data_IF_752102109567
#
_entry.id   IF_752102109567
#
_cell.length_a   1.000
_cell.length_b   1.000
_cell.length_c   1.000
_cell.angle_alpha   90.00
_cell.angle_beta   90.00
_cell.angle_gamma   90.00
#
_symmetry.space_group_name_H-M   'P 1'
#
loop_
_entity.id
_entity.type
_entity.pdbx_description
1 polymer ?
#
# COMPACT_ATOMS: atom_id res chain seq x y z
N UNK A 1 14.39 19.97 -2.33
CA UNK A 1 13.43 19.98 -3.03
C UNK A 1 12.77 18.68 -3.19
N UNK A 2 11.70 18.17 -2.06
CA UNK A 2 11.33 16.81 -2.05
C UNK A 2 10.05 16.78 -2.91
N UNK A 3 9.07 16.04 -4.03
CA UNK A 3 8.48 16.20 -4.62
C UNK A 3 7.30 15.06 -3.91
N UNK A 4 6.45 15.32 -3.07
CA UNK A 4 5.52 14.50 -1.94
C UNK A 4 4.42 14.01 -3.17
N UNK A 5 4.19 13.85 -4.17
CA UNK A 5 2.94 13.51 -5.45
C UNK A 5 3.14 13.91 -6.58
N UNK A 6 3.36 13.07 -7.90
CA UNK A 6 3.99 14.43 -9.03
C UNK A 6 2.73 12.78 -9.67
N UNK A 7 1.21 13.23 -10.12
CA UNK A 7 0.28 12.65 -10.98
C UNK A 7 0.39 12.78 -12.37
N UNK A 8 1.41 13.61 -12.80
CA UNK A 8 1.86 13.41 -13.98
C UNK A 8 1.49 12.15 -14.48
N UNK A 9 1.18 11.80 -15.96
CA UNK A 9 1.09 11.08 -16.59
C UNK A 9 1.23 11.68 -18.14
N UNK A 10 2.33 10.96 -18.32
CA UNK A 10 2.75 11.17 -20.44
C UNK A 10 2.03 10.71 -21.06
N UNK A 11 1.18 10.83 -21.25
CA UNK A 11 0.30 10.20 -22.39
C UNK A 11 -0.59 8.65 -22.16
N UNK A 12 -0.81 8.52 -21.13
CA UNK A 12 -1.43 6.74 -20.74
C UNK A 12 -0.38 6.21 -20.46
N UNK A 13 0.93 6.57 -20.64
CA UNK A 13 1.62 5.41 -20.53
C UNK A 13 2.29 5.07 -19.11
N UNK A 14 1.09 5.60 -17.95
CA UNK A 14 1.41 5.30 -16.23
C UNK A 14 2.92 5.81 -15.68
N UNK A 15 3.65 6.38 -16.42
CA UNK A 15 5.04 6.91 -16.19
C UNK A 15 5.13 8.32 -15.59
N UNK A 16 5.18 8.38 -14.35
CA UNK A 16 5.10 10.16 -14.28
C UNK A 16 6.14 11.02 -14.48
N UNK A 17 6.45 12.30 -14.58
CA UNK A 17 7.53 13.34 -15.33
C UNK A 17 8.87 13.02 -14.32
N UNK A 18 8.33 13.20 -12.75
CA UNK A 18 9.39 12.73 -11.35
C UNK A 18 10.28 11.36 -12.00
N UNK A 19 9.39 10.36 -12.17
CA UNK A 19 10.15 8.77 -12.46
C UNK A 19 11.07 8.86 -13.34
N UNK A 20 10.49 9.56 -14.51
CA UNK A 20 11.43 9.56 -16.18
C UNK A 20 12.60 10.36 -15.87
N UNK A 21 12.98 11.32 -14.99
CA UNK A 21 13.56 12.72 -15.10
C UNK A 21 14.50 12.45 -12.96
N UNK A 22 14.65 10.41 -12.34
CA UNK A 22 14.95 10.40 -11.39
C UNK A 22 14.49 11.50 -10.04
N UNK A 23 13.95 12.13 -10.60
CA UNK A 23 13.61 13.24 -8.90
C UNK A 23 12.01 12.92 -7.79
N UNK A 24 11.60 11.41 -8.73
CA UNK A 24 10.98 10.94 -7.89
C UNK A 24 11.56 10.16 -6.61
N UNK A 25 10.83 9.92 -5.54
CA UNK A 25 11.45 9.16 -4.15
C UNK A 25 11.46 8.04 -4.66
N UNK A 26 10.90 7.37 -5.82
CA UNK A 26 11.32 5.92 -6.30
C UNK A 26 12.50 5.62 -6.88
N UNK A 27 13.26 6.74 -7.56
CA UNK A 27 14.70 7.13 -7.54
C UNK A 27 16.00 6.36 -6.89
N UNK A 28 15.65 7.01 -6.28
CA UNK A 28 16.78 7.07 -4.84
C UNK A 28 16.79 5.64 -4.19
N UNK A 29 15.01 4.62 -4.01
CA UNK A 29 14.86 3.27 -3.93
C UNK A 29 15.76 2.08 -5.01
N UNK A 30 16.45 2.93 -6.01
CA UNK A 30 16.99 2.12 -7.10
C UNK A 30 17.89 2.39 -7.39
N UNK A 31 19.00 2.69 -6.23
CA UNK A 31 20.58 3.26 -6.12
C UNK A 31 21.38 1.65 -6.21
N UNK A 32 20.73 0.91 -5.43
CA UNK A 32 21.11 -0.44 -5.35
C UNK A 32 20.77 -1.58 -5.94
N UNK A 33 19.86 -1.41 -7.09
CA UNK A 33 19.64 -2.33 -7.81
C UNK A 33 20.80 -3.20 -8.87
N UNK A 34 21.66 -2.38 -8.67
CA UNK A 34 22.74 -3.38 -9.47
C UNK A 34 24.00 -3.83 -8.44
N UNK A 35 23.89 -3.87 -7.24
CA UNK A 35 24.69 -4.31 -6.28
C UNK A 35 24.94 -5.83 -6.64
N UNK A 36 25.74 -6.56 -7.45
CA UNK A 36 26.02 -7.55 -7.16
C UNK A 36 27.14 -8.67 -7.26
N UNK A 37 27.22 -9.74 -6.34
CA UNK A 37 29.22 -9.96 -6.64
C UNK A 37 29.58 -10.93 -8.33
N UNK A 38 30.77 -10.55 -8.31
CA UNK A 38 30.86 -10.87 -9.31
C UNK A 38 31.32 -12.07 -9.46
N UNK A 39 30.87 -12.67 -10.67
CA UNK A 39 30.60 -14.39 -11.53
C UNK A 39 31.60 -15.11 -11.15
N UNK A 40 32.35 -14.59 -11.40
CA UNK A 40 34.06 -15.30 -11.59
C UNK A 40 34.03 -15.63 -9.87
N UNK A 41 33.85 -14.69 -8.90
CA UNK A 41 34.06 -14.93 -7.14
C UNK A 41 32.85 -15.72 -6.52
N UNK A 42 31.77 -15.57 -7.33
CA UNK A 42 30.61 -16.58 -6.86
C UNK A 42 30.68 -18.18 -7.50
N UNK A 43 31.53 -17.62 -8.30
CA UNK A 43 31.61 -19.70 -8.60
C UNK A 43 33.12 -19.77 -8.52
N UNK A 44 34.40 -19.50 -7.91
CA UNK A 44 34.86 -19.68 -6.99
C UNK A 44 35.79 -18.67 -5.89
N UNK A 45 35.41 -18.94 -4.97
CA UNK A 45 35.55 -18.04 -4.03
C UNK A 45 37.26 -17.52 -2.95
N UNK A 46 37.79 -18.61 -3.94
CA UNK A 46 39.60 -18.26 -3.98
C UNK A 46 40.04 -17.46 -4.95
N UNK A 47 38.72 -17.08 -5.86
CA UNK A 47 39.50 -15.78 -6.50
C UNK A 47 39.70 -14.58 -6.00
N UNK A 48 38.82 -14.17 -4.52
CA UNK A 48 39.14 -13.43 -3.85
C UNK A 48 40.19 -13.05 -3.49
N UNK A 49 40.79 -11.75 -3.33
CA UNK A 49 42.29 -11.46 -3.07
C UNK A 49 41.96 -11.10 -1.64
N UNK A 50 42.73 -11.73 -0.37
CA UNK A 50 42.44 -12.18 0.85
C UNK A 50 43.48 -11.30 1.56
N UNK A 51 44.43 -11.21 0.58
CA UNK A 51 45.91 -10.86 0.87
C UNK A 51 46.29 -9.09 1.34
N UNK A 52 46.42 -8.52 2.25
CA UNK A 52 46.71 -6.81 2.85
C UNK A 52 47.87 -6.73 3.03
N UNK A 53 48.06 -5.44 1.95
CA UNK A 53 49.74 -5.18 1.74
C UNK A 53 49.42 -4.14 3.07
N UNK A 54 50.71 -4.63 3.87
CA UNK A 54 50.97 -3.91 5.04
C UNK A 54 52.26 -2.69 4.37
N UNK A 55 52.18 -1.39 4.56
CA UNK A 55 53.41 -0.40 4.46
C UNK A 55 54.30 -0.92 5.01
N UNK A 56 54.06 -0.94 6.36
CA UNK A 56 54.96 -0.87 7.34
C UNK A 56 56.10 -1.81 7.37
N UNK A 57 56.36 -2.59 6.60
CA UNK A 57 57.56 -3.82 6.64
C UNK A 57 58.63 -3.31 6.15
N UNK A 58 59.46 -3.76 6.29
CA UNK A 58 60.93 -3.74 5.89
C UNK A 58 61.26 -4.00 4.13
N UNK A 59 61.84 -3.12 3.94
CA UNK A 59 62.58 -3.50 2.26
C UNK A 59 62.75 -4.73 1.95
N UNK A 60 62.42 -5.85 1.44
CA UNK A 60 63.24 -7.18 1.26
C UNK A 60 61.98 -8.01 1.72
N UNK A 61 61.36 -7.69 2.91
CA UNK A 61 60.31 -8.62 3.37
C UNK A 61 58.47 -9.06 2.60
N UNK A 62 58.42 -10.28 2.86
CA UNK A 62 57.47 -10.48 1.55
C UNK A 62 56.09 -9.66 2.53
N UNK A 63 55.78 -8.92 1.69
CA UNK A 63 54.59 -8.15 1.69
C UNK A 63 53.51 -8.66 1.61
N UNK A 64 52.98 -9.36 0.95
CA UNK A 64 52.13 -10.26 0.11
C UNK A 64 52.16 -11.89 0.50
N UNK A 65 51.98 -12.82 1.18
CA UNK A 65 52.36 -13.92 1.44
C UNK A 65 50.98 -14.82 1.20
N UNK A 66 51.32 -16.05 0.15
CA UNK A 66 50.32 -16.70 -0.32
C UNK A 66 49.78 -17.51 0.98
N UNK A 67 48.69 -17.67 1.02
CA UNK A 67 47.66 -17.92 2.04
C UNK A 67 47.08 -16.64 2.77
N UNK A 68 47.96 -15.62 3.02
CA UNK A 68 47.87 -14.47 3.72
C UNK A 68 45.95 -14.24 4.00
N UNK A 69 45.75 -14.25 5.14
CA UNK A 69 44.32 -14.43 5.87
C UNK A 69 43.70 -13.05 6.46
N UNK A 70 44.72 -12.10 6.61
CA UNK A 70 43.96 -10.64 7.27
C UNK A 70 43.06 -10.41 7.11
N UNK A 71 43.07 -10.06 5.12
CA UNK A 71 41.99 -9.43 4.73
C UNK A 71 40.48 -10.63 5.08
N UNK A 72 40.16 -11.57 5.29
CA UNK A 72 39.45 -12.53 5.52
C UNK A 72 38.92 -12.52 6.86
N UNK A 73 40.03 -12.39 7.89
CA UNK A 73 40.00 -11.78 8.84
C UNK A 73 39.16 -10.59 9.54
N UNK A 74 39.32 -9.60 8.88
CA UNK A 74 39.38 -8.22 8.43
C UNK A 74 37.95 -8.06 8.28
N UNK A 75 37.17 -8.81 6.92
CA UNK A 75 36.23 -8.51 6.57
C UNK A 75 34.87 -9.65 7.32
N UNK A 76 35.35 -10.50 8.11
CA UNK A 76 34.21 -11.16 9.21
C UNK A 76 33.81 -10.00 10.28
N UNK A 77 35.34 -9.13 10.08
CA UNK A 77 35.32 -8.06 11.53
C UNK A 77 34.05 -6.75 11.61
N UNK A 78 34.31 -6.68 10.04
CA UNK A 78 32.98 -5.65 9.75
C UNK A 78 31.90 -5.93 10.09
N UNK A 79 31.62 -7.44 10.32
CA UNK A 79 29.81 -7.87 10.98
C UNK A 79 29.81 -7.51 12.43
N UNK A 80 30.55 -7.51 13.09
CA UNK A 80 30.59 -6.73 14.65
C UNK A 80 30.90 -5.66 14.77
N UNK A 81 31.14 -4.74 13.45
CA UNK A 81 31.71 -3.42 13.69
C UNK A 81 30.33 -2.47 13.97
N UNK A 82 30.10 -1.81 14.97
CA UNK A 82 28.93 -0.08 14.85
C UNK A 82 29.40 0.55 13.55
N UNK A 83 28.71 0.60 12.56
CA UNK A 83 28.86 1.81 11.63
C UNK A 83 27.42 2.94 11.85
N UNK A 84 27.92 3.49 11.16
CA UNK A 84 27.00 5.06 11.26
C UNK A 84 26.16 5.01 10.58
N UNK A 85 24.85 4.32 10.09
CA UNK A 85 23.75 4.61 9.27
C UNK A 85 22.86 5.83 8.81
N UNK A 86 22.87 6.26 8.03
CA UNK A 86 21.88 7.36 7.90
C UNK A 86 20.67 6.86 8.01
N UNK A 87 19.66 8.13 7.64
CA UNK A 87 18.05 7.77 7.72
C UNK A 87 17.97 7.20 6.69
N UNK A 88 17.08 6.35 6.41
CA UNK A 88 16.54 5.69 4.99
C UNK A 88 15.12 5.07 5.18
N UNK A 89 14.29 5.35 4.12
CA UNK A 89 12.80 4.88 4.31
C UNK A 89 12.54 5.45 5.86
N UNK A 90 11.84 3.76 6.64
CA UNK A 90 11.23 4.36 7.54
C UNK A 90 12.23 4.31 8.72
N UNK A 91 13.40 4.23 8.36
CA UNK A 91 14.29 3.73 9.59
C UNK A 91 14.76 4.71 9.95
N UNK A 92 14.98 5.40 11.20
CA UNK A 92 16.04 6.64 12.02
C UNK A 92 17.35 6.30 11.56
N UNK A 93 18.45 7.62 12.00
CA UNK A 93 19.57 7.72 11.59
C UNK A 93 20.10 6.36 12.98
N UNK A 94 21.03 5.51 12.99
CA UNK A 94 21.65 4.75 14.36
C UNK A 94 22.90 4.32 14.23
N UNK A 95 23.78 4.38 15.07
CA UNK A 95 24.87 3.24 15.06
C UNK A 95 24.53 1.56 15.10
N UNK A 96 24.62 1.13 14.27
CA UNK A 96 24.02 -0.44 14.72
C UNK A 96 25.30 -1.11 14.02
N UNK A 97 25.73 -2.46 14.26
CA UNK A 97 25.73 -3.37 13.33
C UNK A 97 24.91 -3.76 11.75
N UNK A 98 25.62 -4.63 11.08
CA UNK A 98 25.07 -4.66 9.76
C UNK A 98 23.51 -5.52 10.15
N UNK A 99 24.00 -6.26 11.06
CA UNK A 99 22.96 -7.07 11.10
C UNK A 99 21.43 -6.64 12.39
N UNK A 100 22.10 -5.71 13.23
CA UNK A 100 20.99 -5.45 13.49
C UNK A 100 20.17 -4.49 12.81
N UNK A 101 21.19 -3.36 12.13
CA UNK A 101 20.28 -2.36 10.69
C UNK A 101 19.35 -3.06 10.08
N UNK A 102 19.42 -4.08 9.43
CA UNK A 102 18.81 -5.06 8.71
C UNK A 102 17.82 -5.63 9.26
N UNK A 103 18.08 -5.49 10.55
CA UNK A 103 17.04 -6.70 11.81
C UNK A 103 15.89 -5.13 11.43
N UNK A 104 16.33 -4.09 11.90
CA UNK A 104 15.32 -3.11 12.67
C UNK A 104 14.56 -2.40 11.14
N UNK A 105 15.53 -2.11 9.56
CA UNK A 105 14.62 -2.20 8.63
C UNK A 105 13.70 -3.27 8.02
N UNK A 106 13.90 -4.94 7.92
CA UNK A 106 12.85 -5.64 8.54
C UNK A 106 11.78 -5.60 8.90
N UNK A 107 11.94 -5.10 10.09
CA UNK A 107 11.21 -5.38 11.16
C UNK A 107 9.96 -4.22 11.00
N UNK A 108 11.05 -2.99 10.75
CA UNK A 108 9.80 -1.24 10.54
C UNK A 108 9.48 -1.80 9.73
N UNK A 109 9.65 -2.28 8.26
CA UNK A 109 9.05 -2.19 6.97
C UNK A 109 8.00 -3.37 7.08
N UNK A 110 7.57 -4.60 7.78
CA UNK A 110 7.07 -5.50 8.06
C UNK A 110 6.02 -4.74 8.90
N UNK A 111 5.85 -4.18 10.21
CA UNK A 111 4.90 -2.93 10.48
C UNK A 111 4.33 -1.94 9.90
N UNK A 112 5.28 -1.40 9.09
CA UNK A 112 4.59 -0.97 8.05
C UNK A 112 3.68 -1.73 6.95
N UNK A 113 4.06 -2.57 6.41
CA UNK A 113 3.08 -3.54 5.70
C UNK A 113 1.49 -4.33 6.45
N UNK A 114 2.27 -4.50 7.95
CA UNK A 114 0.73 -5.16 8.01
C UNK A 114 -0.73 -3.91 8.95
N UNK A 115 0.12 -2.98 8.99
CA UNK A 115 -0.42 -1.59 9.42
C UNK A 115 -1.56 -1.06 7.84
N UNK A 116 -0.14 -1.14 6.79
CA UNK A 116 -1.22 -1.24 5.18
C UNK A 116 -2.16 -2.28 5.52
N UNK A 117 -2.30 -3.26 5.60
CA UNK A 117 -3.20 -4.44 5.44
C UNK A 117 -4.15 -4.58 6.36
N UNK A 118 -3.98 -3.81 7.55
CA UNK A 118 -5.26 -3.78 8.20
C UNK A 118 -5.84 -2.34 7.80
N UNK A 119 -5.85 -1.40 7.06
CA UNK A 119 -6.17 -0.17 6.69
C UNK A 119 -6.96 -0.82 5.83
N UNK A 120 -6.36 -1.93 4.62
CA UNK A 120 -7.04 -2.32 3.36
C UNK A 120 -8.46 -3.28 3.81
N UNK A 121 -8.03 -3.95 4.88
CA UNK A 121 -9.17 -4.76 5.36
C UNK A 121 -10.40 -3.70 5.96
N UNK A 122 -9.97 -2.78 6.96
CA UNK A 122 -10.86 -1.84 7.36
C UNK A 122 -11.42 -1.27 6.05
N UNK A 123 -11.02 -0.60 5.42
CA UNK A 123 -11.56 0.06 4.05
C UNK A 123 -12.34 -0.43 3.65
N UNK A 124 -12.20 -2.13 3.17
CA UNK A 124 -13.03 -2.72 2.42
C UNK A 124 -14.08 -3.26 3.08
N UNK A 125 -14.11 -3.44 3.99
CA UNK A 125 -15.45 -3.51 5.75
C UNK A 125 -16.38 -2.68 5.74
N UNK A 126 -15.54 -0.97 5.41
CA UNK A 126 -16.07 -0.30 5.25
C UNK A 126 -16.89 0.52 4.40
N UNK A 127 -16.41 0.22 3.09
CA UNK A 127 -17.35 0.18 1.70
C UNK A 127 -18.06 -1.00 1.50
N UNK A 128 -17.90 -2.62 2.09
CA UNK A 128 -19.53 -3.11 1.81
C UNK A 128 -20.28 -2.69 3.27
N UNK A 129 -19.79 -1.99 4.13
CA UNK A 129 -21.54 -1.35 4.64
C UNK A 129 -21.93 -0.41 4.09
N UNK A 130 -20.99 0.60 3.33
CA UNK A 130 -21.59 1.52 2.99
C UNK A 130 -22.61 0.96 1.73
N UNK A 131 -21.61 -0.06 0.93
CA UNK A 131 -22.87 -0.68 -0.28
C UNK A 131 -24.25 -1.32 0.45
N UNK A 132 -23.99 -1.65 1.57
CA UNK A 132 -25.28 -2.62 1.88
C UNK A 132 -26.28 -1.78 2.71
N UNK A 133 -25.88 -0.55 3.24
CA UNK A 133 -26.58 0.26 3.53
C UNK A 133 -27.30 1.25 2.50
N UNK A 134 -26.50 1.49 1.19
CA UNK A 134 -27.09 1.81 0.09
C UNK A 134 -28.19 1.14 -0.32
N UNK A 135 -27.66 0.18 -0.66
CA UNK A 135 -28.51 -0.86 -1.26
C UNK A 135 -29.89 -1.46 -0.14
N UNK A 136 -30.18 -1.28 1.33
CA UNK A 136 -31.32 -1.14 2.61
C UNK A 136 -31.91 0.54 1.81
N UNK A 137 -31.47 1.27 1.99
CA UNK A 137 -32.23 2.21 1.12
C UNK A 137 -32.66 2.66 -0.22
N UNK A 138 -32.15 1.73 -1.08
CA UNK A 138 -32.28 1.78 -2.46
C UNK A 138 -33.65 0.13 -2.67
N UNK A 139 -33.59 -0.31 -1.63
CA UNK A 139 -34.43 -1.42 -1.78
C UNK A 139 -35.57 -0.85 -1.12
N UNK A 140 -36.50 -0.83 -2.60
CA UNK A 140 -37.99 -0.87 -2.31
C UNK A 140 -38.52 -2.40 -1.62
N UNK A 141 -39.03 -1.98 -0.14
CA UNK A 141 -39.38 -3.41 0.39
C UNK A 141 -41.05 -3.36 -0.06
N UNK A 142 -40.94 -4.51 -0.79
CA UNK A 142 -42.45 -4.89 -1.80
C UNK A 142 -43.58 -5.01 -0.85
N UNK A 143 -43.16 -6.01 0.01
CA UNK A 143 -44.43 -5.84 1.34
C UNK A 143 -45.12 -4.27 1.96
N UNK A 144 -44.41 -3.88 1.87
CA UNK A 144 -44.89 -2.13 2.45
C UNK A 144 -45.29 -1.63 0.81
N UNK A 145 -44.40 -1.92 -0.04
CA UNK A 145 -45.34 -1.25 -1.29
C UNK A 145 -46.73 -1.69 -1.84
N UNK A 146 -47.27 -2.75 -1.27
CA UNK A 146 -48.20 -3.58 -1.41
C UNK A 146 -48.75 -3.28 -0.53
N UNK A 147 -48.72 -3.56 0.91
CA UNK A 147 -49.20 -2.88 2.19
C UNK A 147 -50.19 -1.09 0.93
N UNK A 148 -48.97 -0.12 0.72
CA UNK A 148 -49.46 0.71 0.71
C UNK A 148 -50.43 0.49 -0.75
N UNK A 149 -50.28 0.44 -1.68
CA UNK A 149 -50.81 -0.45 -2.88
C UNK A 149 -52.38 -0.88 -2.42
N UNK A 150 -52.41 -1.88 -1.37
CA UNK A 150 -53.99 -2.32 -0.74
C UNK A 150 -54.48 -0.82 0.24
N UNK A 151 -54.10 0.26 0.98
CA UNK A 151 -54.43 1.32 1.42
C UNK A 151 -54.93 2.16 0.07
N UNK A 152 -54.06 2.49 -1.01
CA UNK A 152 -54.78 2.96 -1.96
C UNK A 152 -56.33 2.48 -2.81
N UNK A 153 -55.89 1.23 -3.03
CA UNK A 153 -57.23 0.58 -3.33
C UNK A 153 -58.20 0.90 -2.49
N UNK A 154 -58.03 0.92 -1.24
CA UNK A 154 -59.38 0.41 -0.22
C UNK A 154 -59.58 2.20 -0.35
N UNK A 155 -58.82 2.69 -0.42
CA UNK A 155 -58.92 4.79 0.03
C UNK A 155 -59.65 5.24 -1.39
N UNK A 156 -59.12 4.29 -2.65
CA UNK A 156 -60.40 4.52 -4.01
C UNK A 156 -61.57 3.89 -4.51
N UNK A 157 -61.77 3.29 -3.80
CA UNK A 157 -62.61 2.28 -3.05
C UNK A 157 -64.03 3.44 -2.49
N UNK A 158 -63.55 3.14 -1.31
CA UNK A 158 -63.98 4.37 -0.54
C UNK A 158 -64.59 5.30 -1.09
N UNK A 159 -63.40 6.26 -1.97
CA UNK A 159 -63.79 7.42 -2.77
C UNK A 159 -65.05 7.47 -3.78
N UNK A 160 -64.64 6.00 -4.47
CA UNK A 160 -66.00 5.91 -5.59
C UNK A 160 -67.36 5.86 -4.51
N UNK A 161 -67.03 5.17 -3.67
CA UNK A 161 -68.60 4.94 -3.40
C UNK A 161 -68.65 6.19 -2.64
N UNK A 162 -68.04 6.96 -1.92
CA UNK A 162 -68.54 8.56 -1.74
C UNK A 162 -69.14 8.93 -2.88
N UNK A 163 -68.56 9.00 -4.06
CA UNK A 163 -68.98 9.58 -5.55
C UNK A 163 -69.90 9.25 -5.65
N UNK A 164 -70.62 7.56 -5.54
CA UNK A 164 -71.79 7.05 -5.84
C UNK A 164 -72.86 7.26 -5.31
N UNK A 165 -72.55 7.69 -3.96
CA UNK A 165 -73.50 8.22 -3.05
C UNK A 165 -74.12 9.79 -3.21
N UNK A 166 -73.20 10.72 -3.69
CA UNK A 166 -73.52 11.47 -3.93
C UNK A 166 -73.89 11.92 -5.37
N UNK A 167 -73.53 11.22 -6.34
CA UNK A 167 -74.32 11.22 -7.19
C UNK A 167 -75.80 10.76 -7.39
N UNK A 168 -75.90 9.63 -6.25
CA UNK A 168 -77.48 9.57 -5.84
C UNK A 168 -77.96 10.26 -4.90
N UNK A 169 -77.64 11.61 -4.39
CA UNK A 169 -78.58 12.58 -3.72
C UNK A 169 -79.02 13.41 -4.69
N UNK A 170 -77.87 13.73 -5.76
CA UNK A 170 -78.38 14.50 -6.84
C UNK A 170 -79.09 14.56 -7.69
N UNK A 171 -79.11 12.82 -8.32
CA UNK A 171 -80.49 12.52 -8.67
C UNK A 171 -81.94 12.59 -7.88
N UNK A 172 -81.36 11.70 -6.68
CA UNK A 172 -83.03 12.33 -5.93
C UNK A 172 -83.14 13.65 -6.00
N UNK A 173 -82.34 14.63 -5.98
CA UNK A 173 -82.82 15.91 -5.32
C UNK A 173 -83.41 16.68 -7.10
N UNK A 174 -82.39 16.03 -8.64
CA UNK A 174 -83.60 16.60 -9.37
C UNK A 174 -84.36 15.75 -9.94
N UNK A 175 -84.59 14.73 -9.72
CA UNK A 175 -86.03 14.19 -9.89
C UNK A 175 -87.35 14.26 -9.20
N UNK A 176 -86.89 15.42 -7.74
CA UNK A 176 -88.03 15.97 -6.79
C UNK A 176 -88.91 16.87 -7.47
N UNK A 177 -88.48 17.59 -8.46
CA UNK A 177 -88.51 18.92 -9.00
C UNK A 177 -89.62 18.16 -10.29
#
# INVERSE_FOLDING_TARGET
MRIARDTTDRGGTGVSLSSQFGLGVGVQANGARGLSIRKDIQQNPFRLGLAKFDPSIAVGAVALGVGDQRGAVALRGLQDQVIAFKAAGPVTAANATLSQYLGSFLGETAISAQAAEAGRIDAEALRNDVIKRRDDFAGVNLDEELANLVVFQNSYSAAARVLTAARDIYDTLLNAI
#
